data_IF_880581034535
#
_entry.id   IF_880581034535
#
_cell.length_a   1.000
_cell.length_b   1.000
_cell.length_c   1.000
_cell.angle_alpha   90.00
_cell.angle_beta   90.00
_cell.angle_gamma   90.00
#
_symmetry.space_group_name_H-M   'P 1'
#
loop_
_entity.id
_entity.type
_entity.pdbx_description
1 polymer ?
#
# COMPACT_ATOMS: atom_id res chain seq x y z
N UNK A 1 11.22 -6.97 -17.45
CA UNK A 1 11.92 -6.86 -15.84
C UNK A 1 12.00 -5.84 -15.36
N UNK A 2 11.13 -6.63 -13.71
CA UNK A 2 10.94 -5.60 -12.92
C UNK A 2 12.35 -5.21 -12.17
N UNK A 3 12.14 -3.92 -12.00
CA UNK A 3 13.79 -3.04 -11.12
C UNK A 3 13.60 -3.29 -9.57
N UNK A 4 14.60 -3.85 -8.94
CA UNK A 4 14.42 -3.94 -7.50
C UNK A 4 13.72 -2.31 -6.93
N UNK A 5 13.58 -1.44 -7.13
CA UNK A 5 12.76 -0.29 -6.98
C UNK A 5 11.48 -0.71 -7.27
N UNK A 6 11.03 -1.38 -8.16
CA UNK A 6 9.58 -1.38 -8.26
C UNK A 6 9.09 -2.40 -7.35
N UNK A 7 10.18 -3.26 -7.14
CA UNK A 7 9.63 -4.53 -6.01
C UNK A 7 9.20 -3.89 -5.00
N UNK A 8 10.71 -3.01 -4.21
CA UNK A 8 10.44 -2.65 -3.16
C UNK A 8 9.02 -1.74 -2.81
N UNK A 9 8.49 -1.11 -3.74
CA UNK A 9 7.31 0.05 -3.63
C UNK A 9 6.21 -0.75 -3.69
N UNK A 10 6.27 -1.88 -4.32
CA UNK A 10 4.87 -2.88 -4.51
C UNK A 10 5.30 -3.79 -3.62
N UNK A 11 6.23 -3.84 -2.23
CA UNK A 11 5.82 -4.82 -1.29
C UNK A 11 5.85 -3.80 -0.35
N UNK A 12 5.81 -2.75 -0.28
CA UNK A 12 5.88 -1.15 0.80
C UNK A 12 3.84 -1.12 0.71
N UNK A 13 3.35 -1.27 -0.64
CA UNK A 13 2.38 -0.86 -1.19
C UNK A 13 1.17 -2.50 -0.45
N UNK A 14 1.75 -2.91 -0.61
CA UNK A 14 1.42 -4.72 -0.06
C UNK A 14 1.10 -4.21 1.67
N UNK A 15 2.14 -4.17 1.90
CA UNK A 15 2.43 -3.54 3.95
C UNK A 15 1.28 -2.77 3.85
N UNK A 16 0.72 -1.75 3.34
CA UNK A 16 0.08 -0.67 3.52
C UNK A 16 -1.40 -1.32 3.49
N UNK A 17 -1.09 -2.15 3.34
CA UNK A 17 -2.89 -2.73 3.10
C UNK A 17 -3.28 -4.10 3.89
N UNK A 18 -2.41 -4.19 4.57
CA UNK A 18 -2.59 -5.56 5.65
C UNK A 18 -2.98 -4.80 6.54
N UNK A 19 -3.93 -5.39 7.42
CA UNK A 19 -4.77 -4.88 8.48
C UNK A 19 -4.58 -6.52 9.51
N UNK A 20 -3.68 -6.28 10.35
CA UNK A 20 -3.53 -7.48 11.36
C UNK A 20 -3.25 -6.64 12.68
N UNK A 21 -3.64 -7.57 13.26
CA UNK A 21 -3.65 -6.96 14.74
C UNK A 21 -2.08 -7.40 15.35
N UNK A 22 -1.88 -8.88 14.64
CA UNK A 22 -0.46 -9.03 15.93
C UNK A 22 0.67 -9.41 15.04
N UNK A 23 0.65 -8.27 13.45
CA UNK A 23 2.16 -8.02 13.23
C UNK A 23 1.79 -6.72 12.61
N UNK A 24 3.06 -5.99 12.92
CA UNK A 24 3.56 -4.67 12.66
C UNK A 24 4.55 -5.05 10.86
N UNK A 25 4.69 -4.28 10.22
CA UNK A 25 5.57 -3.90 8.87
C UNK A 25 6.39 -2.84 8.82
N UNK A 26 7.24 -3.43 8.76
CA UNK A 26 8.79 -2.33 9.02
C UNK A 26 9.74 -2.29 7.36
N UNK A 27 10.24 -1.07 7.03
CA UNK A 27 11.22 -1.30 6.14
C UNK A 27 12.88 -1.16 6.57
N UNK A 28 13.38 -2.35 6.58
CA UNK A 28 15.20 -2.55 7.37
C UNK A 28 16.16 -1.90 6.17
N UNK A 29 16.35 -1.04 6.67
CA UNK A 29 17.43 -0.29 6.02
C UNK A 29 18.69 -1.07 5.62
N UNK A 30 18.91 -1.71 6.76
CA UNK A 30 20.29 -2.80 6.94
C UNK A 30 20.10 -3.92 5.59
N UNK A 31 18.54 -4.36 5.75
CA UNK A 31 18.52 -5.35 4.40
C UNK A 31 17.87 -5.00 3.15
N UNK A 32 17.35 -4.15 3.40
CA UNK A 32 17.11 -3.21 2.06
C UNK A 32 15.66 -4.05 2.04
N UNK A 33 14.90 -3.90 2.56
CA UNK A 33 13.57 -5.18 2.02
C UNK A 33 12.92 -4.82 3.18
N UNK A 34 11.41 -5.30 3.03
CA UNK A 34 10.28 -5.03 4.44
C UNK A 34 10.41 -6.37 4.99
N UNK A 35 10.17 -5.95 6.12
CA UNK A 35 10.34 -7.13 7.91
C UNK A 35 9.00 -6.69 8.27
N UNK A 36 8.57 -8.18 8.86
CA UNK A 36 6.90 -8.22 9.63
C UNK A 36 7.64 -8.65 10.99
N UNK A 37 7.38 -7.58 11.82
CA UNK A 37 7.78 -8.37 13.57
C UNK A 37 6.23 -8.61 14.39
N UNK A 38 6.32 -9.57 14.95
CA UNK A 38 5.04 -10.18 15.45
C UNK A 38 4.72 -9.88 16.99
N UNK A 39 4.03 -9.04 17.28
CA UNK A 39 3.86 -8.30 18.59
C UNK A 39 4.31 -9.36 19.99
N UNK A 40 3.45 -10.66 19.47
CA UNK A 40 4.15 -11.57 20.60
C UNK A 40 5.43 -11.98 20.92
N UNK A 41 6.08 -11.59 19.72
CA UNK A 41 7.27 -12.45 19.74
C UNK A 41 8.39 -11.28 20.74
N UNK A 42 9.20 -11.52 21.31
CA UNK A 42 9.92 -11.17 21.57
C UNK A 42 11.71 -10.56 21.12
N UNK A 43 11.25 -10.47 20.18
CA UNK A 43 12.00 -9.93 18.91
C UNK A 43 11.85 -8.06 18.93
N UNK A 44 12.08 -7.46 19.41
CA UNK A 44 12.57 -6.06 19.19
C UNK A 44 13.25 -5.84 18.15
N UNK A 45 13.26 -5.13 17.86
CA UNK A 45 14.67 -4.56 17.00
C UNK A 45 15.67 -4.28 17.78
N UNK A 46 16.60 -5.00 17.30
CA UNK A 46 18.29 -5.12 18.46
C UNK A 46 18.47 -3.62 17.84
N UNK A 47 19.59 -3.22 19.24
CA UNK A 47 20.36 -2.06 18.67
C UNK A 47 20.75 -2.05 17.57
N UNK A 48 21.11 -0.96 16.66
CA UNK A 48 21.84 -1.21 15.65
C UNK A 48 20.79 -1.53 14.40
N UNK A 49 19.72 -2.25 14.29
CA UNK A 49 19.02 -2.15 13.23
C UNK A 49 17.89 -1.04 13.25
N UNK A 50 17.93 -0.31 11.83
CA UNK A 50 17.39 0.68 11.34
C UNK A 50 16.22 0.59 10.39
N UNK A 51 15.19 0.59 11.45
CA UNK A 51 13.51 0.19 11.11
C UNK A 51 13.11 1.13 10.84
N UNK A 52 12.14 1.18 9.97
CA UNK A 52 10.61 2.55 9.67
C UNK A 52 9.57 1.59 9.79
N UNK A 53 8.88 2.17 10.52
CA UNK A 53 7.19 1.54 10.43
C UNK A 53 6.44 2.08 9.43
N UNK A 54 6.28 0.87 8.63
CA UNK A 54 5.12 1.13 7.52
C UNK A 54 3.60 0.94 7.74
N UNK A 55 3.00 2.17 8.02
CA UNK A 55 1.73 2.64 9.25
C UNK A 55 0.70 2.26 7.51
N UNK A 56 -0.33 1.13 8.17
CA UNK A 56 -1.20 0.51 7.15
C UNK A 56 -2.02 1.81 6.57
N UNK A 57 -2.84 2.08 5.39
CA UNK A 57 -3.74 2.68 5.08
C UNK A 57 -4.96 2.63 6.09
N UNK A 58 -5.73 3.91 6.13
CA UNK A 58 -6.94 3.99 7.08
C UNK A 58 -8.19 3.76 5.96
N UNK A 59 -8.75 3.06 6.32
CA UNK A 59 -10.08 2.23 5.71
C UNK A 59 -10.07 3.60 4.72
N UNK A 60 -10.82 4.59 5.41
CA UNK A 60 -11.51 5.52 4.59
C UNK A 60 -10.16 6.12 3.30
N UNK A 61 -9.30 5.81 3.13
CA UNK A 61 -8.20 6.10 2.32
C UNK A 61 -8.45 5.01 1.45
N UNK A 62 -8.33 3.74 1.46
CA UNK A 62 -8.92 2.30 0.69
C UNK A 62 -10.30 2.73 0.14
N UNK A 63 -11.29 3.18 0.98
CA UNK A 63 -12.59 3.36 0.10
C UNK A 63 -12.72 4.98 -0.61
N UNK A 64 -11.55 5.68 -0.68
CA UNK A 64 -11.80 6.89 -1.52
C UNK A 64 -10.86 6.83 -2.77
N UNK A 65 -10.10 5.32 -2.97
CA UNK A 65 -9.66 5.08 -4.49
C UNK A 65 -10.50 4.16 -4.81
N UNK A 66 -11.32 3.81 -4.06
CA UNK A 66 -12.25 2.78 -4.73
C UNK A 66 -13.72 3.81 -5.24
N UNK A 67 -14.26 5.06 -4.44
CA UNK A 67 -15.02 6.08 -5.06
C UNK A 67 -13.48 6.71 -6.37
N UNK A 68 -12.57 7.40 -6.33
CA UNK A 68 -11.82 8.33 -7.60
C UNK A 68 -11.87 7.02 -8.53
N UNK A 69 -11.87 6.04 -9.15
CA UNK A 69 -12.13 4.78 -9.39
C UNK A 69 -13.59 4.64 -10.32
N UNK A 70 -14.38 4.82 -9.43
CA UNK A 70 -15.70 4.73 -10.19
C UNK A 70 -15.85 5.98 -10.86
N UNK A 71 -15.60 7.13 -10.50
CA UNK A 71 -15.71 8.13 -11.17
C UNK A 71 -14.64 8.30 -12.72
N UNK A 72 -14.24 7.55 -12.83
CA UNK A 72 -13.31 6.91 -14.02
C UNK A 72 -13.96 6.22 -15.15
N UNK A 73 -15.33 5.08 -14.52
CA UNK A 73 -15.76 4.54 -15.45
C UNK A 73 -16.91 4.71 -16.16
N UNK A 74 -16.40 4.50 -18.06
CA UNK A 74 -17.25 5.57 -18.70
C UNK A 74 -18.51 4.77 -19.08
N UNK A 75 -18.60 3.37 -18.45
CA UNK A 75 -19.65 2.57 -18.61
C UNK A 75 -20.82 2.48 -17.50
N UNK A 76 -21.78 3.56 -17.84
CA UNK A 76 -22.73 3.80 -17.04
C UNK A 76 -23.53 2.45 -16.13
N UNK A 77 -23.85 1.83 -16.76
CA UNK A 77 -24.14 0.01 -16.36
C UNK A 77 -23.32 -0.13 -15.31
N UNK A 78 -21.69 -0.26 -15.52
CA UNK A 78 -20.87 -0.36 -14.56
C UNK A 78 -20.92 0.29 -13.45
N UNK A 79 -20.35 1.95 -13.78
CA UNK A 79 -20.21 1.98 -12.94
C UNK A 79 -21.67 2.51 -11.66
N UNK A 80 -22.71 2.13 -12.11
CA UNK A 80 -23.71 2.08 -11.19
C UNK A 80 -24.48 0.68 -10.32
N UNK A 81 -23.77 -0.12 -11.06
CA UNK A 81 -23.33 -1.41 -10.10
C UNK A 81 -22.06 -0.94 -8.74
N UNK A 82 -21.03 -0.41 -9.67
CA UNK A 82 -19.81 -0.04 -8.39
C UNK A 82 -20.41 0.70 -7.35
N UNK A 83 -20.94 1.62 -8.04
CA UNK A 83 -21.59 2.89 -6.90
C UNK A 83 -22.34 2.05 -5.56
N UNK A 84 -23.34 0.78 -6.70
CA UNK A 84 -24.39 0.55 -5.53
C UNK A 84 -23.57 -0.55 -4.59
N UNK A 85 -22.61 -1.29 -4.85
CA UNK A 85 -21.82 -1.85 -3.72
C UNK A 85 -20.74 -1.16 -3.22
N UNK A 86 -20.58 0.05 -2.90
CA UNK A 86 -20.12 0.44 -2.20
C UNK A 86 -20.97 1.25 -1.16
N UNK A 87 -22.50 1.21 -1.50
CA UNK A 87 -23.62 1.50 -0.40
C UNK A 87 -23.96 -0.06 0.36
N UNK A 88 -23.25 -0.81 0.39
CA UNK A 88 -23.73 -2.01 1.41
C UNK A 88 -22.59 -2.10 2.11
N UNK A 89 -23.15 -3.16 3.51
CA UNK A 89 -22.71 -3.34 4.63
C UNK A 89 -21.36 -3.38 4.95
N UNK A 90 -20.61 -4.32 3.74
CA UNK A 90 -19.15 -4.67 3.65
C UNK A 90 -18.98 -4.31 2.27
N UNK A 91 -18.37 -2.79 2.42
CA UNK A 91 -18.32 -1.99 0.86
C UNK A 91 -16.97 -3.00 0.18
N UNK A 92 -15.74 -2.74 0.96
CA UNK A 92 -14.54 -3.92 0.18
C UNK A 92 -14.66 -4.68 -0.23
N UNK A 93 -15.33 -5.69 -0.13
CA UNK A 93 -16.38 -7.42 -0.18
C UNK A 93 -16.71 -7.19 -1.43
N UNK A 94 -18.04 -6.34 -1.22
CA UNK A 94 -19.00 -6.15 -2.41
C UNK A 94 -18.49 -5.42 -3.84
N UNK A 95 -17.46 -4.60 -3.33
CA UNK A 95 -16.87 -3.75 -4.86
C UNK A 95 -16.02 -4.76 -5.44
N UNK A 96 -15.16 -5.39 -4.47
CA UNK A 96 -14.25 -6.76 -5.09
C UNK A 96 -15.19 -7.54 -6.11
N UNK A 97 -16.20 -7.82 -5.40
CA UNK A 97 -17.13 -9.09 -6.24
C UNK A 97 -18.00 -8.36 -7.20
N UNK A 98 -18.38 -7.08 -7.12
CA UNK A 98 -18.83 -6.78 -8.10
C UNK A 98 -18.23 -6.33 -9.55
N UNK A 99 -16.78 -6.53 -9.16
CA UNK A 99 -15.70 -5.92 -10.34
C UNK A 99 -15.67 -7.64 -11.33
N UNK A 100 -16.27 -8.93 -10.65
CA UNK A 100 -16.07 -10.13 -11.67
C UNK A 100 -17.80 -9.79 -12.36
N UNK A 101 -18.78 -8.87 -12.45
CA UNK A 101 -19.62 -8.80 -13.22
C UNK A 101 -19.93 -7.41 -13.99
N UNK A 102 -18.51 -7.06 -14.17
CA UNK A 102 -18.41 -5.69 -15.16
C UNK A 102 -17.07 -5.89 -15.66
N UNK A 103 -16.99 -5.02 -17.02
CA UNK A 103 -15.53 -5.31 -17.57
C UNK A 103 -14.97 -4.07 -16.97
N UNK A 104 -14.48 -3.78 -15.80
CA UNK A 104 -14.11 -3.22 -15.18
C UNK A 104 -12.58 -3.47 -14.22
N UNK A 105 -12.49 -5.00 -14.01
CA UNK A 105 -11.52 -5.25 -12.98
C UNK A 105 -10.33 -5.29 -13.63
N UNK A 106 -9.78 -5.29 -14.70
CA UNK A 106 -8.49 -5.14 -15.28
C UNK A 106 -8.12 -3.32 -15.15
N UNK A 107 -8.91 -2.65 -15.42
CA UNK A 107 -8.82 -1.68 -15.33
C UNK A 107 -8.30 -1.33 -13.91
N UNK A 108 -9.49 -1.76 -12.70
CA UNK A 108 -9.38 -1.32 -11.07
C UNK A 108 -7.61 -1.99 -10.97
N UNK A 109 -7.16 -2.82 -11.35
CA UNK A 109 -5.83 -3.24 -10.92
C UNK A 109 -4.86 -2.46 -11.24
N UNK A 110 -5.14 -1.54 -12.38
CA UNK A 110 -4.20 -0.97 -12.98
C UNK A 110 -4.03 0.52 -12.65
N UNK A 111 -5.58 0.95 -12.17
CA UNK A 111 -5.43 2.40 -11.66
C UNK A 111 -5.33 2.11 -10.15
N UNK A 112 -5.51 0.76 -9.52
CA UNK A 112 -4.93 0.85 -7.90
C UNK A 112 -3.74 0.80 -8.00
N UNK A 113 -2.66 -0.39 -8.81
CA UNK A 113 -1.84 -0.13 -8.60
C UNK A 113 -0.62 1.09 -9.17
N UNK A 114 -1.07 1.90 -9.73
CA UNK A 114 -0.75 3.32 -10.39
C UNK A 114 -0.93 3.92 -9.17
N UNK A 115 -2.06 3.93 -8.19
CA UNK A 115 -2.44 5.03 -6.96
C UNK A 115 -1.37 4.43 -5.91
N UNK A 116 -1.25 3.28 -5.70
CA UNK A 116 -0.32 2.62 -4.92
C UNK A 116 1.06 3.13 -4.85
N UNK A 117 1.46 3.01 -6.16
CA UNK A 117 2.73 3.74 -6.65
C UNK A 117 3.01 5.02 -6.13
N UNK A 118 2.15 5.58 -6.36
CA UNK A 118 2.16 7.30 -5.66
C UNK A 118 2.05 7.35 -4.48
N UNK A 119 1.08 6.63 -3.85
CA UNK A 119 1.04 7.08 -2.39
C UNK A 119 2.27 6.16 -1.47
N UNK A 120 3.39 5.20 -1.93
CA UNK A 120 4.57 4.70 -1.45
C UNK A 120 5.14 5.86 -2.07
N UNK A 121 5.69 6.11 -2.77
CA UNK A 121 6.75 7.39 -3.30
C UNK A 121 6.29 8.16 -2.47
N UNK A 122 4.91 9.33 -2.55
CA UNK A 122 5.03 10.11 -1.51
C UNK A 122 5.02 9.60 -0.06
N UNK A 123 5.23 8.38 0.32
CA UNK A 123 5.63 8.10 2.09
C UNK A 123 7.26 8.04 1.59
N UNK A 124 8.00 7.89 0.84
CA UNK A 124 8.97 7.38 0.91
C UNK A 124 9.69 8.74 0.91
N UNK A 125 8.87 10.49 0.24
CA UNK A 125 9.43 11.27 0.27
C UNK A 125 9.40 12.39 1.55
N UNK A 126 8.11 11.85 2.03
CA UNK A 126 7.31 12.57 3.48
C UNK A 126 8.73 12.24 4.40
N UNK A 127 8.99 10.73 4.63
CA UNK A 127 10.15 9.87 5.41
C UNK A 127 11.57 10.33 4.37
N UNK A 128 12.03 10.54 4.13
CA UNK A 128 13.28 11.60 3.34
C UNK A 128 13.82 10.44 3.08
N UNK A 129 13.19 9.71 2.49
CA UNK A 129 14.29 8.32 1.99
C UNK A 129 14.47 8.69 0.53
N UNK A 130 15.49 8.07 -0.04
CA UNK A 130 15.71 8.20 -1.31
C UNK A 130 16.13 6.85 -1.82
N UNK A 131 16.69 6.89 -3.56
CA UNK A 131 17.02 5.21 -4.06
C UNK A 131 17.89 6.09 -4.55
N UNK A 132 18.94 5.57 -4.51
CA UNK A 132 20.13 6.11 -5.00
C UNK A 132 21.09 4.58 -5.60
N UNK A 133 21.84 4.53 -6.12
CA UNK A 133 22.98 3.51 -6.43
C UNK A 133 22.32 1.87 -5.85
N UNK A 134 21.34 1.61 -6.29
CA UNK A 134 20.88 0.85 -5.47
C UNK A 134 20.08 0.25 -4.20
N UNK A 135 20.23 1.80 -3.59
CA UNK A 135 20.06 1.53 -2.21
C UNK A 135 19.32 2.31 -1.63
N UNK A 136 17.89 2.20 -0.57
CA UNK A 136 17.31 3.31 -0.39
C UNK A 136 17.92 4.19 1.20
N UNK A 137 18.02 5.43 1.18
CA UNK A 137 18.58 5.68 2.63
C UNK A 137 17.67 7.31 2.72
N UNK A 138 18.08 7.06 3.79
CA UNK A 138 17.10 8.25 4.69
C UNK A 138 18.17 9.33 4.62
N UNK A 139 17.49 10.48 3.95
CA UNK A 139 18.40 11.82 3.56
C UNK A 139 18.69 12.84 4.60
N UNK A 140 18.18 12.87 5.46
CA UNK A 140 18.51 14.24 6.35
C UNK A 140 18.79 13.90 7.89
N UNK A 141 19.58 12.96 7.55
CA UNK A 141 20.65 12.75 8.92
C UNK A 141 19.69 11.97 10.22
N UNK A 142 18.64 11.82 10.01
CA UNK A 142 17.39 10.94 10.95
C UNK A 142 17.89 9.58 11.16
N UNK A 143 18.20 10.01 12.43
CA UNK A 143 18.16 8.61 13.78
C UNK A 143 17.69 7.70 13.74
N UNK A 144 17.52 6.59 13.57
CA UNK A 144 16.54 5.59 13.90
C UNK A 144 16.80 5.07 15.20
N UNK A 145 16.21 5.53 16.28
CA UNK A 145 16.03 4.85 17.36
C UNK A 145 15.26 3.75 17.34
#
# INVERSE_FOLDING_TARGET
MRTKYENIIEAIACAMEVHSYNSRWYFDFDEQDIVPLIEESECYPEEGHHLLYIEPMKSRESFKLMEDFIETVSNRADQDKLWSALRQRHPFSAFKRMLYYTDQREKWFAFHDDQMKKIVEKWLEDKKIIYEHGVFTCNNGYVFE
#
